data_IF_570644871769
#
_entry.id   IF_570644871769
#
_cell.length_a   1.000
_cell.length_b   1.000
_cell.length_c   1.000
_cell.angle_alpha   90.00
_cell.angle_beta   90.00
_cell.angle_gamma   90.00
#
_symmetry.space_group_name_H-M   'P 1'
#
loop_
_entity.id
_entity.type
_entity.pdbx_description
1 polymer ?
#
# COMPACT_ATOMS: atom_id res chain seq x y z
N UNK A 1 -10.07 -8.28 4.80
CA UNK A 1 -8.62 -7.28 5.22
C UNK A 1 -8.89 -5.62 5.06
N UNK A 2 -10.26 -4.95 4.80
CA UNK A 2 -10.83 -3.78 5.52
C UNK A 2 -10.19 -3.08 6.27
N UNK A 3 -10.77 -3.98 7.48
CA UNK A 3 -10.95 -3.66 8.52
C UNK A 3 -9.33 -4.09 9.23
N UNK A 4 -8.21 -4.91 8.93
CA UNK A 4 -7.14 -5.42 8.84
C UNK A 4 -6.36 -3.95 8.92
N UNK A 5 -6.85 -3.26 7.77
CA UNK A 5 -5.96 -1.66 7.24
C UNK A 5 -6.65 -0.84 8.28
N UNK A 6 -8.08 -0.89 8.46
CA UNK A 6 -8.13 -0.15 9.60
C UNK A 6 -7.72 -0.04 10.55
N UNK A 7 -7.50 -0.88 11.60
CA UNK A 7 -7.00 -1.09 12.59
C UNK A 7 -5.38 -0.67 12.75
N UNK A 8 -5.03 -1.52 12.17
CA UNK A 8 -3.39 -0.91 11.77
C UNK A 8 -3.48 0.57 11.27
N UNK A 9 -3.97 1.21 10.99
CA UNK A 9 -3.93 2.95 10.59
C UNK A 9 -4.72 3.10 11.84
N UNK A 10 -5.20 2.76 12.34
CA UNK A 10 -5.87 3.15 14.17
C UNK A 10 -4.55 3.09 15.67
N UNK A 11 -3.44 2.08 15.10
CA UNK A 11 -2.73 2.21 15.50
C UNK A 11 -3.05 0.54 16.59
N UNK A 12 -3.97 -0.22 16.29
CA UNK A 12 -4.45 -1.21 17.03
C UNK A 12 -3.28 -2.76 16.25
N UNK A 13 -2.50 -2.75 16.61
CA UNK A 13 -2.05 -3.71 15.67
C UNK A 13 -2.18 -5.18 15.71
N UNK A 14 -2.62 -5.48 17.32
CA UNK A 14 -3.19 -6.51 17.72
C UNK A 14 -4.08 -6.76 16.85
N UNK A 15 -5.32 -5.97 17.02
CA UNK A 15 -6.95 -6.45 16.22
C UNK A 15 -6.15 -5.86 14.88
N UNK A 16 -4.99 -5.44 14.37
CA UNK A 16 -4.68 -5.78 12.80
C UNK A 16 -4.17 -7.03 12.74
N UNK A 17 -3.46 -7.79 13.22
CA UNK A 17 -3.56 -9.03 13.11
C UNK A 17 -4.28 -9.87 13.08
N UNK A 18 -5.24 -9.68 14.47
CA UNK A 18 -6.04 -10.99 14.05
C UNK A 18 -6.97 -10.75 12.90
N UNK A 19 -7.74 -9.10 13.11
CA UNK A 19 -8.21 -9.35 11.06
C UNK A 19 -7.62 -9.54 9.87
N UNK A 20 -5.98 -9.51 10.02
CA UNK A 20 -5.53 -10.41 8.95
C UNK A 20 -5.38 -11.95 8.71
N UNK A 21 -5.18 -12.47 10.16
CA UNK A 21 -5.80 -14.03 10.27
C UNK A 21 -7.17 -14.24 10.30
N UNK A 22 -8.17 -13.63 10.11
CA UNK A 22 -9.78 -14.07 9.69
C UNK A 22 -9.90 -13.74 8.26
N UNK A 23 -9.13 -12.63 7.63
CA UNK A 23 -9.27 -12.20 6.03
C UNK A 23 -8.95 -13.59 5.45
N UNK A 24 -7.72 -13.64 6.02
CA UNK A 24 -6.85 -15.23 5.48
C UNK A 24 -7.80 -16.18 4.99
N UNK A 25 -8.27 -16.87 6.30
CA UNK A 25 -9.17 -17.87 6.71
C UNK A 25 -10.41 -17.71 5.83
N UNK A 26 -11.36 -16.31 5.86
CA UNK A 26 -12.44 -16.36 5.03
C UNK A 26 -12.08 -16.39 3.69
N UNK A 27 -10.91 -15.83 2.68
CA UNK A 27 -10.30 -15.98 1.64
C UNK A 27 -9.77 -17.03 0.94
N UNK A 28 -9.66 -18.63 1.44
CA UNK A 28 -9.24 -19.22 1.44
C UNK A 28 -10.30 -20.46 1.05
N UNK A 29 -11.71 -20.19 1.69
CA UNK A 29 -12.79 -20.73 1.43
C UNK A 29 -13.91 -19.95 0.89
N UNK A 30 -13.37 -19.09 -0.02
CA UNK A 30 -13.88 -18.44 -1.37
C UNK A 30 -13.81 -19.32 -2.32
N UNK A 31 -15.62 -19.58 -3.11
CA UNK A 31 -15.80 -20.30 -4.60
C UNK A 31 -15.39 -19.83 -5.40
N UNK A 32 -15.06 -20.11 -6.92
CA UNK A 32 -14.71 -19.34 -8.05
C UNK A 32 -15.25 -18.24 -7.80
N UNK A 33 -16.96 -17.90 -7.73
CA UNK A 33 -17.51 -16.80 -8.35
C UNK A 33 -17.44 -15.76 -7.31
N UNK A 34 -16.81 -16.69 -5.76
CA UNK A 34 -16.44 -15.69 -4.47
C UNK A 34 -15.64 -14.71 -4.77
N UNK A 35 -14.36 -15.76 -5.25
CA UNK A 35 -12.84 -14.99 -6.03
C UNK A 35 -12.87 -14.62 -7.40
N UNK A 36 -13.85 -14.08 -8.13
CA UNK A 36 -13.58 -13.38 -9.36
C UNK A 36 -13.87 -12.03 -9.48
N UNK A 37 -12.97 -11.72 -10.24
CA UNK A 37 -13.02 -10.35 -10.66
C UNK A 37 -13.92 -9.15 -10.87
N UNK A 38 -15.07 -9.34 -10.19
CA UNK A 38 -16.21 -8.91 -10.40
C UNK A 38 -16.86 -8.11 -9.35
N UNK A 39 -18.45 -7.27 -9.44
CA UNK A 39 -18.16 -6.26 -8.51
C UNK A 39 -18.87 -7.03 -7.42
N UNK A 40 -19.34 -7.99 -7.42
CA UNK A 40 -19.49 -9.09 -5.88
C UNK A 40 -18.58 -10.20 -5.89
N UNK A 41 -17.51 -9.53 -5.93
CA UNK A 41 -16.34 -10.67 -5.81
C UNK A 41 -15.59 -10.19 -5.02
N UNK A 42 -14.36 -10.90 -4.38
CA UNK A 42 -13.79 -10.80 -3.48
C UNK A 42 -11.86 -11.04 -4.62
N UNK A 43 -11.36 -10.36 -5.38
CA UNK A 43 -10.04 -11.43 -6.41
C UNK A 43 -9.48 -10.84 -5.04
N UNK A 44 -8.47 -11.82 -5.37
CA UNK A 44 -7.17 -12.48 -4.92
C UNK A 44 -6.52 -11.49 -4.81
N UNK A 45 -6.22 -10.60 -5.59
CA UNK A 45 -5.08 -9.11 -6.14
C UNK A 45 -5.42 -7.96 -5.17
N UNK A 46 -7.36 -7.62 -5.01
CA UNK A 46 -7.56 -6.93 -4.27
C UNK A 46 -6.86 -7.51 -2.26
N UNK A 47 -7.19 -8.85 -2.47
CA UNK A 47 -6.51 -9.21 -1.18
C UNK A 47 -5.23 -8.49 -0.55
N UNK A 48 -4.49 -9.03 -1.45
CA UNK A 48 -2.92 -8.90 -1.00
C UNK A 48 -2.98 -7.15 -1.07
N UNK A 49 -3.07 -6.25 -1.72
CA UNK A 49 -3.28 -5.04 -1.65
C UNK A 49 -3.71 -4.08 -0.62
N UNK A 50 -4.90 -5.15 0.13
CA UNK A 50 -5.34 -4.53 1.20
C UNK A 50 -4.34 -5.03 3.03
N UNK A 51 -3.72 -6.21 2.45
CA UNK A 51 -2.91 -6.70 3.39
C UNK A 51 -1.76 -6.05 3.46
N UNK A 52 -1.29 -5.93 1.88
CA UNK A 52 0.32 -4.87 1.64
C UNK A 52 0.17 -3.59 3.06
N UNK A 53 -1.16 -2.81 2.91
CA UNK A 53 -1.07 -1.64 3.29
C UNK A 53 -1.40 -1.80 5.10
N UNK A 54 -1.98 -2.72 5.32
CA UNK A 54 -1.99 -3.02 6.71
C UNK A 54 -0.59 -3.32 7.43
N UNK A 55 0.14 -4.48 6.61
CA UNK A 55 1.49 -4.78 7.16
C UNK A 55 2.39 -3.61 6.95
N UNK A 56 2.18 -2.85 5.95
CA UNK A 56 3.06 -1.32 6.11
C UNK A 56 2.89 -0.53 6.95
N UNK A 57 1.13 -0.06 7.34
CA UNK A 57 1.72 0.83 8.57
C UNK A 57 1.70 0.23 10.01
N UNK A 58 1.71 -1.36 10.36
CA UNK A 58 2.40 -1.47 11.00
C UNK A 58 3.83 -2.13 11.50
N UNK A 59 4.59 -1.41 9.95
CA UNK A 59 5.81 -1.67 10.60
C UNK A 59 6.41 -3.08 10.20
N UNK A 60 5.31 -3.89 9.17
CA UNK A 60 5.72 -5.24 9.02
C UNK A 60 6.27 -5.22 7.56
N UNK A 61 7.73 -4.69 7.56
CA UNK A 61 8.07 -4.60 6.23
C UNK A 61 7.91 -6.04 5.16
N UNK A 62 8.46 -7.04 5.76
CA UNK A 62 8.98 -8.59 5.06
C UNK A 62 7.78 -8.95 4.43
N UNK A 63 6.58 -8.46 6.03
CA UNK A 63 5.28 -9.39 5.36
C UNK A 63 4.54 -8.31 4.37
N UNK A 64 4.46 -7.07 4.68
CA UNK A 64 4.33 -6.00 3.21
C UNK A 64 4.93 -6.66 2.11
N UNK A 65 5.92 -6.74 1.84
CA UNK A 65 6.58 -6.74 0.44
C UNK A 65 6.08 -8.47 0.10
N UNK A 66 5.82 -9.10 0.66
CA UNK A 66 5.06 -10.41 0.54
C UNK A 66 4.14 -10.02 -0.37
N UNK A 67 3.28 -9.49 0.51
CA UNK A 67 1.95 -8.89 -0.15
C UNK A 67 1.85 -8.53 -0.70
N UNK A 68 2.94 -7.38 -1.71
CA UNK A 68 3.21 -6.72 -2.39
C UNK A 68 3.12 -7.52 -3.56
N UNK A 69 4.38 -8.49 -3.54
CA UNK A 69 4.88 -9.40 -4.61
C UNK A 69 3.82 -10.43 -5.30
N UNK A 70 2.95 -11.05 -4.33
CA UNK A 70 1.73 -11.98 -4.53
C UNK A 70 0.49 -10.88 -5.10
N UNK A 71 0.42 -9.24 -5.04
CA UNK A 71 -0.58 -8.67 -5.52
C UNK A 71 0.04 -8.53 -7.12
N UNK A 72 1.45 -7.72 -7.33
CA UNK A 72 1.83 -7.38 -8.78
C UNK A 72 1.55 -8.97 -9.54
N UNK A 73 2.39 -10.22 -8.99
CA UNK A 73 1.71 -11.30 -9.74
C UNK A 73 0.57 -11.92 -10.26
N UNK A 74 -0.34 -10.99 -9.70
CA UNK A 74 -1.63 -10.93 -9.91
C UNK A 74 -2.07 -10.20 -10.73
N UNK A 75 -1.99 -9.17 -10.83
CA UNK A 75 -2.21 -8.00 -11.45
C UNK A 75 -1.99 -7.97 -13.35
N UNK A 76 -2.96 -8.69 -13.74
CA UNK A 76 -3.31 -9.10 -15.02
C UNK A 76 -2.87 -7.72 -16.33
N UNK A 77 -3.49 -6.54 -15.89
CA UNK A 77 -3.63 -5.50 -16.33
C UNK A 77 -3.14 -4.39 -16.07
N UNK A 78 -2.83 -3.23 -16.80
CA UNK A 78 -2.02 -2.08 -16.06
C UNK A 78 -2.67 -1.31 -15.04
N UNK A 79 -3.55 -1.72 -13.94
CA UNK A 79 -3.99 -1.31 -13.10
C UNK A 79 -2.67 -0.19 -12.63
N UNK A 80 -3.03 1.00 -13.44
CA UNK A 80 -1.99 2.41 -12.84
C UNK A 80 -2.11 3.04 -11.58
N UNK A 81 -3.80 2.36 -10.74
CA UNK A 81 -3.72 2.95 -9.34
C UNK A 81 -3.10 1.67 -8.22
N UNK A 82 -3.23 0.54 -8.72
CA UNK A 82 -2.78 -0.65 -8.01
C UNK A 82 -1.40 -0.48 -8.13
N UNK A 83 -0.36 -0.39 -8.45
CA UNK A 83 1.15 -0.34 -9.18
C UNK A 83 1.27 0.84 -8.61
N UNK A 84 0.57 2.30 -7.90
CA UNK A 84 0.91 3.56 -7.79
C UNK A 84 0.94 3.46 -6.13
N UNK A 85 -0.29 2.22 -5.77
CA UNK A 85 -0.72 2.77 -4.24
C UNK A 85 0.99 1.39 -3.73
N UNK A 86 0.64 0.13 -4.44
CA UNK A 86 1.87 -0.52 -3.38
C UNK A 86 3.13 0.01 -4.08
N UNK A 87 3.55 0.84 -4.63
CA UNK A 87 5.39 0.71 -5.13
C UNK A 87 4.97 2.56 -3.80
N UNK A 88 4.28 2.98 -3.68
CA UNK A 88 4.22 4.02 -2.33
C UNK A 88 4.21 3.39 -1.06
N UNK A 89 3.47 2.39 -0.75
CA UNK A 89 4.08 1.22 0.24
C UNK A 89 5.00 0.42 0.43
N UNK A 90 5.64 0.54 -0.50
CA UNK A 90 7.47 -0.28 -0.83
C UNK A 90 7.93 0.92 -0.04
N UNK A 91 7.79 2.24 -0.79
CA UNK A 91 8.80 3.01 -0.15
C UNK A 91 8.59 3.92 1.25
N UNK A 92 6.84 3.77 1.53
CA UNK A 92 7.03 3.23 2.77
C UNK A 92 7.88 2.77 4.15
N UNK A 93 7.95 1.26 3.32
CA UNK A 93 8.84 0.21 4.00
C UNK A 93 10.13 0.54 3.77
N UNK A 94 10.57 1.21 2.65
CA UNK A 94 12.03 1.29 2.60
C UNK A 94 12.37 2.61 4.08
N UNK A 95 11.44 3.62 3.93
CA UNK A 95 11.71 4.41 5.43
C UNK A 95 11.82 3.70 6.72
N UNK A 96 10.36 2.71 6.73
CA UNK A 96 10.59 1.58 8.26
C UNK A 96 12.03 1.16 8.18
N UNK A 97 12.50 0.56 7.46
CA UNK A 97 13.59 -0.35 6.73
C UNK A 97 15.22 0.85 7.43
N UNK A 98 14.30 1.90 7.66
CA UNK A 98 16.14 2.43 7.49
C UNK A 98 16.62 3.41 6.90
N UNK A 99 15.81 3.28 5.72
CA UNK A 99 16.54 3.94 4.25
C UNK A 99 15.83 5.24 3.78
N UNK A 100 15.78 6.49 4.52
CA UNK A 100 14.90 7.85 4.19
C UNK A 100 15.42 8.02 2.76
N UNK A 101 16.22 7.89 2.44
CA UNK A 101 16.81 8.44 0.66
C UNK A 101 16.29 7.26 -0.35
N UNK A 102 16.27 6.33 -0.30
CA UNK A 102 15.45 5.47 -1.24
C UNK A 102 13.80 6.08 -0.90
N UNK A 103 13.06 5.42 -0.24
CA UNK A 103 12.13 5.93 -0.01
C UNK A 103 11.79 7.01 -0.34
N UNK A 104 12.02 8.20 -0.37
CA UNK A 104 12.08 9.17 -0.91
C UNK A 104 12.04 10.05 -2.90
N UNK A 105 13.02 9.12 -3.08
CA UNK A 105 13.55 8.74 -4.45
C UNK A 105 12.45 8.31 -4.87
N UNK A 106 12.04 7.09 -4.75
CA UNK A 106 11.08 5.77 -5.07
C UNK A 106 9.76 6.92 -4.99
N UNK A 107 9.14 7.56 -4.14
CA UNK A 107 7.89 8.36 -3.77
C UNK A 107 7.87 9.47 -4.99
N UNK A 108 9.10 10.21 -5.20
CA UNK A 108 9.48 11.22 -6.44
C UNK A 108 9.24 10.70 -7.62
N UNK A 109 9.88 9.33 -7.94
CA UNK A 109 9.84 8.89 -8.87
C UNK A 109 8.30 8.65 -9.38
N UNK A 110 7.48 7.98 -8.36
CA UNK A 110 6.42 7.92 -8.97
C UNK A 110 5.12 8.37 -8.90
N UNK A 111 5.48 9.60 -8.39
CA UNK A 111 4.68 10.27 -8.23
C UNK A 111 4.77 11.55 -9.39
N UNK A 112 5.98 11.71 -9.91
CA UNK A 112 6.17 12.27 -11.04
C UNK A 112 5.61 11.60 -12.20
N UNK A 113 5.91 10.09 -12.47
CA UNK A 113 5.35 9.15 -13.58
C UNK A 113 3.83 8.97 -13.28
N UNK A 114 3.20 9.46 -12.53
CA UNK A 114 2.06 9.18 -12.07
C UNK A 114 1.09 10.26 -12.90
N UNK A 115 -0.27 9.66 -13.77
CA UNK A 115 -1.48 10.78 -14.61
C UNK A 115 -1.65 11.50 -13.79
N UNK A 116 -2.18 12.64 -13.96
CA UNK A 116 -2.35 13.72 -13.09
C UNK A 116 -3.90 13.08 -12.73
N UNK A 117 -4.80 12.06 -13.42
CA UNK A 117 -6.00 11.69 -12.97
C UNK A 117 -5.93 10.86 -11.49
N UNK A 118 -4.98 10.41 -11.64
CA UNK A 118 -4.11 9.31 -10.19
C UNK A 118 -3.77 10.07 -9.13
N UNK A 119 -3.34 11.21 -9.34
CA UNK A 119 -2.25 12.17 -8.54
C UNK A 119 -3.50 12.50 -7.05
N UNK A 120 -4.88 12.50 -7.04
CA UNK A 120 -5.45 12.43 -6.06
C UNK A 120 -5.92 11.77 -5.28
N UNK A 121 -6.68 11.53 -3.91
CA UNK A 121 -7.38 10.75 -3.59
C UNK A 121 -6.20 9.54 -2.63
N UNK A 122 -6.66 8.49 -2.80
CA UNK A 122 -5.29 7.65 -2.05
C UNK A 122 -4.35 7.62 -2.70
N UNK A 123 -3.74 7.57 -3.52
CA UNK A 123 -2.46 7.95 -3.58
C UNK A 123 -1.49 9.25 -3.30
N UNK A 124 -1.83 10.49 -3.21
CA UNK A 124 -2.19 11.40 -2.37
C UNK A 124 -1.87 11.48 -1.16
N UNK A 125 -2.70 10.98 0.21
CA UNK A 125 -2.55 10.61 1.05
C UNK A 125 -1.76 9.36 1.48
N UNK A 126 -1.20 8.43 0.65
CA UNK A 126 0.25 7.97 1.19
C UNK A 126 1.47 8.79 0.90
N UNK A 127 1.07 9.42 -0.15
CA UNK A 127 2.57 10.12 -0.44
C UNK A 127 3.11 11.69 1.05
N UNK A 128 1.78 11.69 1.17
CA UNK A 128 1.55 12.59 2.46
C UNK A 128 1.92 11.96 3.62
N UNK A 129 1.23 10.51 3.92
CA UNK A 129 2.04 10.24 5.07
C UNK A 129 2.89 9.71 5.30
N UNK A 130 3.72 9.62 3.94
CA UNK A 130 5.10 8.85 4.33
C UNK A 130 5.84 10.12 4.01
N UNK A 131 5.60 11.24 3.86
CA UNK A 131 6.18 12.47 3.62
C UNK A 131 6.08 13.03 5.18
N UNK A 132 5.32 12.91 5.98
CA UNK A 132 5.13 13.27 7.57
C UNK A 132 6.11 12.42 8.29
N UNK A 133 6.58 11.24 8.07
CA UNK A 133 7.39 10.50 8.70
C UNK A 133 8.89 10.05 7.96
N UNK A 134 9.25 11.35 7.42
CA UNK A 134 10.54 11.65 6.63
C UNK A 134 10.66 12.87 7.31
N UNK A 135 12.33 12.85 7.28
CA UNK A 135 12.72 14.19 8.09
C UNK A 135 14.04 14.51 7.40
N UNK A 136 14.64 15.57 7.45
CA UNK A 136 16.18 16.33 6.28
C UNK A 136 15.83 16.48 5.27
N UNK A 137 16.33 16.12 4.41
CA UNK A 137 16.52 16.09 2.62
C UNK A 137 15.33 15.64 2.14
N UNK A 138 15.32 14.24 2.82
CA UNK A 138 14.02 13.33 2.15
C UNK A 138 13.05 14.03 2.62
N UNK A 139 12.90 14.24 3.72
CA UNK A 139 11.06 15.17 3.94
C UNK A 139 11.64 16.41 2.95
N UNK A 140 12.56 17.16 2.40
CA UNK A 140 12.30 18.76 1.35
C UNK A 140 11.70 18.16 0.29
N UNK A 141 12.40 16.86 -0.09
CA UNK A 141 12.32 16.12 -1.31
C UNK A 141 11.01 15.65 -2.04
N UNK A 142 10.61 14.91 -1.15
CA UNK A 142 9.11 14.27 -1.24
C UNK A 142 8.58 15.89 -1.28
N UNK A 143 8.59 16.68 -0.32
CA UNK A 143 7.45 17.88 -0.20
C UNK A 143 7.62 18.74 -1.82
N UNK A 144 8.74 18.98 -2.43
CA UNK A 144 8.74 19.68 -3.41
C UNK A 144 7.74 18.77 -4.10
N UNK A 145 7.35 17.88 -4.61
CA UNK A 145 6.85 17.29 -5.56
C UNK A 145 5.58 17.61 -5.06
N UNK A 146 5.03 17.55 -4.02
CA UNK A 146 3.92 17.67 -3.50
C UNK A 146 3.17 18.78 -3.30
N UNK A 147 4.24 19.76 -2.90
CA UNK A 147 3.57 21.27 -3.03
C UNK A 147 3.68 21.86 -4.64
N UNK A 148 4.22 21.26 -5.44
CA UNK A 148 3.98 21.74 -6.62
C UNK A 148 2.76 21.54 -7.99
N UNK A 149 1.75 21.19 -7.52
CA UNK A 149 0.52 20.47 -7.95
C UNK A 149 -0.60 22.60 -8.24
#
# INVERSE_FOLDING_TARGET
AVSARALAAAGDHKGALLAVADARRIAENLDTAQSADTWFGYPQQKHHVHLSQAFTLMGRTREAYAEQEASLALTRSQSVMTRALLAMDTATCLQADGDPTAAADMAVDIWQQLPEAYRGGLVQSRAETLHHTLSGTARTRLGNVLIGR
#
